data_IF_824339404452
#
_entry.id   IF_824339404452
#
_cell.length_a   1.000
_cell.length_b   1.000
_cell.length_c   1.000
_cell.angle_alpha   90.00
_cell.angle_beta   90.00
_cell.angle_gamma   90.00
#
_symmetry.space_group_name_H-M   'P 1'
#
loop_
_entity.id
_entity.type
_entity.pdbx_description
1 polymer ?
#
# COMPACT_ATOMS: atom_id res chain seq x y z
N UNK A 1 -12.84 -6.14 14.06
CA UNK A 1 -11.99 -6.02 12.74
C UNK A 1 -10.52 -6.74 12.56
N UNK A 2 -10.47 -7.46 11.50
CA UNK A 2 -9.15 -8.05 11.09
C UNK A 2 -8.69 -7.64 10.11
N UNK A 3 -7.32 -7.27 9.89
CA UNK A 3 -6.45 -7.31 8.70
C UNK A 3 -5.56 -8.76 8.36
N UNK A 4 -5.88 -9.26 6.92
CA UNK A 4 -4.99 -9.93 6.55
C UNK A 4 -3.99 -9.68 5.41
N UNK A 5 -2.53 -9.99 6.08
CA UNK A 5 -1.20 -9.65 4.56
C UNK A 5 -0.66 -10.82 4.37
N UNK A 6 -0.35 -11.08 2.66
CA UNK A 6 0.31 -11.96 2.32
C UNK A 6 1.38 -11.64 1.93
N UNK A 7 2.42 -12.12 1.76
CA UNK A 7 3.11 -11.57 1.02
C UNK A 7 4.09 -12.92 -0.11
N UNK A 8 3.97 -12.03 -1.22
CA UNK A 8 5.03 -12.59 -2.52
C UNK A 8 5.80 -12.27 -3.02
N UNK A 9 6.37 -12.89 -3.86
CA UNK A 9 7.23 -12.06 -4.73
C UNK A 9 7.11 -11.91 -6.52
N UNK A 10 7.18 -11.11 -7.08
CA UNK A 10 7.22 -11.63 -8.45
C UNK A 10 8.04 -10.36 -9.42
N UNK A 11 8.82 -10.66 -9.95
CA UNK A 11 9.52 -9.95 -10.65
C UNK A 11 10.68 -8.96 -10.04
N UNK A 12 11.17 -9.56 -8.86
CA UNK A 12 12.30 -8.96 -7.87
C UNK A 12 11.45 -8.11 -7.43
N UNK A 13 9.76 -7.90 -7.08
CA UNK A 13 9.75 -6.94 -5.81
C UNK A 13 8.05 -7.85 -5.12
N UNK A 14 8.44 -7.33 -3.66
CA UNK A 14 7.52 -7.83 -2.56
C UNK A 14 6.39 -7.21 -3.27
N UNK A 15 5.63 -8.61 -2.87
CA UNK A 15 4.34 -8.02 -3.44
C UNK A 15 3.47 -8.23 -2.09
N UNK A 16 3.25 -7.19 -1.27
CA UNK A 16 2.29 -7.15 0.10
C UNK A 16 0.85 -7.27 -0.23
N UNK A 17 -0.13 -8.38 -0.27
CA UNK A 17 -1.72 -8.19 -0.94
C UNK A 17 -2.39 -8.07 0.55
N UNK A 18 -3.08 -7.04 1.05
CA UNK A 18 -3.86 -6.34 2.28
C UNK A 18 -5.27 -6.68 2.26
N UNK A 19 -5.73 -6.94 3.28
CA UNK A 19 -7.18 -7.59 3.05
C UNK A 19 -7.69 -7.05 4.19
N UNK A 20 -8.88 -5.85 4.66
CA UNK A 20 -9.87 -6.17 6.32
C UNK A 20 -9.65 -4.49 6.13
N UNK A 21 -9.45 -4.21 7.02
CA UNK A 21 -9.73 -3.18 7.88
C UNK A 21 -8.28 -2.56 8.76
N UNK A 22 -8.07 -1.69 7.81
CA UNK A 22 -6.74 -0.51 8.57
C UNK A 22 -6.96 0.22 9.38
N UNK A 23 -7.10 0.03 10.85
CA UNK A 23 -7.07 0.49 12.01
C UNK A 23 -6.11 0.65 13.39
N UNK A 24 -6.45 0.94 13.94
CA UNK A 24 -4.99 1.66 15.28
C UNK A 24 -5.01 0.15 15.92
N UNK A 25 -5.51 -0.85 16.03
CA UNK A 25 -5.35 -1.87 16.29
C UNK A 25 -4.38 -2.78 15.41
N UNK A 26 -5.63 -2.62 14.20
CA UNK A 26 -5.09 -3.69 13.04
C UNK A 26 -3.56 -3.07 12.52
N UNK A 27 -3.28 -1.63 12.20
CA UNK A 27 -1.91 -1.31 11.02
C UNK A 27 -1.03 -1.45 11.73
N UNK A 28 -0.41 -2.12 12.70
CA UNK A 28 0.97 -2.46 13.38
C UNK A 28 1.13 -3.70 12.36
N UNK A 29 0.33 -4.50 11.93
CA UNK A 29 0.38 -5.69 11.09
C UNK A 29 0.80 -5.49 10.23
N UNK A 30 0.53 -4.83 9.38
CA UNK A 30 1.02 -4.49 7.78
C UNK A 30 2.66 -3.93 7.73
N UNK A 31 2.74 -2.91 9.17
CA UNK A 31 4.19 -2.42 9.46
C UNK A 31 5.21 -3.53 9.48
N UNK A 32 4.62 -4.21 10.55
CA UNK A 32 5.60 -5.45 10.28
C UNK A 32 6.21 -5.94 9.80
N UNK A 33 4.85 -6.51 8.30
CA UNK A 33 5.05 -7.21 7.84
C UNK A 33 6.04 -6.18 6.81
N UNK A 34 5.96 -5.02 6.53
CA UNK A 34 6.98 -4.52 5.51
C UNK A 34 8.25 -4.08 6.61
N UNK A 35 8.48 -3.96 7.60
CA UNK A 35 9.80 -3.93 8.06
C UNK A 35 10.30 -5.48 7.96
N UNK A 36 9.66 -6.50 8.07
CA UNK A 36 10.20 -8.05 7.37
C UNK A 36 10.51 -7.91 6.36
N UNK A 37 9.86 -7.82 5.41
CA UNK A 37 10.38 -7.33 3.91
C UNK A 37 11.66 -6.35 3.89
N UNK A 38 11.73 -5.40 4.28
CA UNK A 38 13.08 -4.41 4.45
C UNK A 38 14.09 -4.91 4.93
N UNK A 39 14.01 -5.48 6.06
CA UNK A 39 14.96 -6.71 7.04
C UNK A 39 15.65 -7.62 5.59
N UNK A 40 14.95 -8.09 5.37
CA UNK A 40 14.93 -9.58 4.13
C UNK A 40 15.85 -9.16 3.09
N UNK A 41 15.85 -7.44 2.39
CA UNK A 41 16.64 -7.31 1.40
C UNK A 41 15.64 -6.43 0.63
N UNK A 42 14.93 -6.56 0.87
CA UNK A 42 13.32 -6.04 -0.65
C UNK A 42 13.31 -4.63 0.20
N UNK A 43 13.92 -4.25 -1.53
CA UNK A 43 13.52 -2.52 -1.62
C UNK A 43 12.94 -1.81 -2.23
N UNK A 44 12.22 -3.06 -3.34
CA UNK A 44 11.47 -2.83 -4.22
C UNK A 44 9.69 -3.60 -3.80
N UNK A 45 9.00 -2.49 -3.38
CA UNK A 45 7.35 -3.22 -2.71
C UNK A 45 6.39 -2.62 -3.28
N UNK A 46 5.63 -3.76 -3.45
CA UNK A 46 3.81 -3.27 -3.80
C UNK A 46 2.98 -3.79 -3.02
N UNK A 47 2.50 -2.69 -2.48
CA UNK A 47 1.10 -2.95 -1.41
C UNK A 47 0.05 -2.38 -2.17
N UNK A 48 -0.52 -4.09 -2.24
CA UNK A 48 -2.25 -4.14 -3.07
C UNK A 48 -2.93 -3.90 -1.95
N UNK A 49 -3.78 -2.89 -1.80
CA UNK A 49 -4.74 -2.44 -0.95
C UNK A 49 -6.12 -2.17 -1.78
N UNK A 50 -6.05 -3.18 -2.67
CA UNK A 50 -7.48 -2.86 -3.49
C UNK A 50 -8.56 -3.77 -2.58
N UNK A 51 -8.26 -4.96 -1.99
CA UNK A 51 -9.21 -5.49 -0.70
C UNK A 51 -9.50 -4.98 0.43
N UNK A 52 -8.73 -3.92 1.15
CA UNK A 52 -9.05 -3.25 2.42
C UNK A 52 -10.88 -2.40 1.75
N UNK A 53 -11.06 -2.12 3.18
CA UNK A 53 -12.39 -1.77 3.77
C UNK A 53 -12.46 -0.59 4.29
N UNK A 54 -11.64 -0.67 4.93
CA UNK A 54 -11.57 0.80 5.79
C UNK A 54 -9.98 1.12 5.93
N UNK A 55 -9.73 2.67 6.30
CA UNK A 55 -8.41 2.77 6.54
C UNK A 55 -9.26 4.07 7.54
N UNK A 56 -8.46 4.03 9.11
CA UNK A 56 -8.19 5.62 9.52
C UNK A 56 -6.84 6.03 9.56
N UNK A 57 -6.83 7.31 10.39
CA UNK A 57 -5.71 7.90 10.24
C UNK A 57 -4.42 7.13 10.45
N UNK A 58 -4.34 6.26 11.13
CA UNK A 58 -3.61 4.92 11.94
C UNK A 58 -2.88 4.49 10.40
N UNK A 59 -4.05 4.16 10.02
CA UNK A 59 -4.22 3.49 8.62
C UNK A 59 -2.56 3.89 7.98
N UNK A 60 -3.36 4.91 7.45
CA UNK A 60 -2.51 6.36 7.00
C UNK A 60 -0.82 6.68 6.99
N UNK A 61 -1.11 6.91 8.33
CA UNK A 61 0.21 6.95 9.04
C UNK A 61 1.19 5.75 8.49
N UNK A 62 0.65 4.64 8.53
CA UNK A 62 1.37 2.95 8.54
C UNK A 62 2.31 3.42 6.89
N UNK A 63 0.98 3.88 5.78
CA UNK A 63 1.36 4.12 4.40
C UNK A 63 2.78 4.84 4.30
N UNK A 64 2.38 6.14 4.95
CA UNK A 64 3.44 7.47 5.06
C UNK A 64 4.79 6.41 5.60
N UNK A 65 5.04 6.15 7.04
CA UNK A 65 6.05 5.30 7.67
C UNK A 65 6.70 4.34 6.33
N UNK A 66 5.55 3.61 5.62
CA UNK A 66 6.20 2.79 5.03
C UNK A 66 7.19 3.12 3.70
N UNK A 67 6.76 4.79 3.00
CA UNK A 67 7.23 5.38 2.23
C UNK A 67 8.47 5.83 2.64
N UNK A 68 8.20 6.25 3.95
CA UNK A 68 9.77 6.93 4.22
C UNK A 68 10.59 5.73 4.41
N UNK A 69 9.97 4.43 4.95
CA UNK A 69 11.35 3.79 5.22
C UNK A 69 11.90 3.25 4.02
N UNK A 70 10.68 2.63 3.23
CA UNK A 70 11.33 2.26 1.72
C UNK A 70 12.46 3.04 0.90
N UNK A 71 11.98 4.74 1.17
CA UNK A 71 12.80 5.78 0.50
C UNK A 71 14.29 6.27 1.35
N UNK A 72 14.46 5.53 2.44
CA UNK A 72 15.71 5.93 3.27
C UNK A 72 16.51 4.50 2.77
N UNK A 73 15.86 3.72 2.26
CA UNK A 73 16.58 2.46 1.79
C UNK A 73 16.84 2.13 0.17
N UNK A 74 16.76 3.83 -0.22
CA UNK A 74 16.65 4.16 -1.94
C UNK A 74 15.88 3.15 -2.53
N UNK A 75 14.58 2.52 -2.13
CA UNK A 75 13.89 1.35 -2.53
C UNK A 75 12.86 2.09 -3.28
N UNK A 76 11.68 1.41 -3.61
CA UNK A 76 10.46 1.85 -4.31
C UNK A 76 9.46 1.46 -4.25
N UNK A 77 8.34 2.34 -3.78
CA UNK A 77 7.25 1.54 -3.21
C UNK A 77 6.15 2.10 -4.25
N UNK A 78 4.78 1.10 -4.25
CA UNK A 78 3.75 1.36 -5.46
C UNK A 78 2.82 0.84 -4.80
N UNK A 79 1.73 1.60 -4.73
CA UNK A 79 0.77 1.59 -4.30
C UNK A 79 -0.69 0.51 -5.13
N UNK A 80 -1.14 -0.07 -4.75
CA UNK A 80 -2.96 -0.49 -5.23
C UNK A 80 -3.91 -0.10 -4.93
N UNK A 81 -4.81 0.81 -5.01
CA UNK A 81 -5.83 1.41 -3.95
C UNK A 81 -7.04 0.63 -4.80
N UNK A 82 -7.66 0.61 -3.71
CA UNK A 82 -9.11 -0.07 -4.21
C UNK A 82 -9.88 1.09 -5.67
N UNK A 83 -10.70 0.54 -6.13
CA UNK A 83 -11.11 1.13 -7.58
C UNK A 83 -11.96 1.84 -6.83
N UNK A 84 -12.30 3.24 -7.81
CA UNK A 84 -13.09 4.94 -7.63
C UNK A 84 -14.68 3.94 -7.70
N UNK A 85 -15.25 4.94 -6.73
CA UNK A 85 -16.79 4.00 -7.00
C UNK A 85 -17.37 2.10 -6.40
N UNK A 86 -16.33 1.52 -6.19
CA UNK A 86 -16.29 0.40 -5.19
C UNK A 86 -17.32 1.18 -4.09
N UNK A 87 -18.23 0.33 -3.77
CA UNK A 87 -18.75 0.16 -2.28
C UNK A 87 -18.00 0.34 -1.19
N UNK A 88 -17.61 -0.96 -1.01
CA UNK A 88 -16.70 -1.18 -0.05
C UNK A 88 -15.36 -0.35 -0.27
N UNK A 89 -14.65 -0.29 -0.90
CA UNK A 89 -13.46 0.40 -1.17
C UNK A 89 -12.85 1.66 -1.19
N UNK A 90 -14.23 2.58 -1.35
CA UNK A 90 -13.84 4.18 -1.79
C UNK A 90 -13.97 4.29 -0.39
N UNK A 91 -14.05 3.39 1.07
CA UNK A 91 -13.18 4.32 2.35
C UNK A 91 -12.30 5.25 1.99
N UNK A 92 -11.59 3.82 1.67
CA UNK A 92 -9.64 4.51 1.28
C UNK A 92 -9.04 5.63 0.84
N UNK A 93 -9.68 6.03 -0.21
CA UNK A 93 -9.87 6.58 -1.67
C UNK A 93 -10.28 7.91 -0.87
N UNK A 94 -11.45 8.01 -0.16
CA UNK A 94 -11.58 9.14 0.45
C UNK A 94 -10.93 9.96 1.76
N UNK A 95 -10.35 8.92 2.30
CA UNK A 95 -9.73 9.67 3.82
C UNK A 95 -8.13 10.07 3.11
N UNK A 96 -7.89 9.46 2.01
CA UNK A 96 -6.39 9.59 1.43
C UNK A 96 -6.52 11.09 1.02
N UNK A 97 -7.11 11.02 0.14
CA UNK A 97 -8.19 12.42 -0.48
C UNK A 97 -7.98 13.58 0.68
N UNK A 98 -9.04 13.10 1.55
CA UNK A 98 -9.21 14.10 2.78
C UNK A 98 -8.26 14.93 3.76
N UNK A 99 -7.22 13.78 3.97
CA UNK A 99 -6.09 14.25 4.40
C UNK A 99 -4.81 14.48 3.22
N UNK A 100 -4.86 14.75 2.44
CA UNK A 100 -4.05 15.38 0.96
C UNK A 100 -2.97 14.70 0.52
N UNK A 101 -3.09 13.07 1.13
CA UNK A 101 -1.39 12.23 1.08
C UNK A 101 -1.62 11.58 0.09
N UNK A 102 -2.89 11.52 -0.92
CA UNK A 102 -2.63 10.41 -1.94
C UNK A 102 -1.51 10.59 -2.98
N UNK A 103 -0.81 12.10 -3.36
CA UNK A 103 0.17 12.60 -3.97
C UNK A 103 1.52 12.02 -3.86
N UNK A 104 1.82 11.51 -2.35
CA UNK A 104 2.85 11.20 -1.90
C UNK A 104 2.97 9.86 -2.39
N UNK A 105 2.03 9.13 -3.25
CA UNK A 105 2.16 8.11 -3.25
C UNK A 105 2.23 7.46 -5.20
N UNK A 106 2.78 6.72 -4.97
CA UNK A 106 2.75 6.54 -7.21
C UNK A 106 1.53 5.13 -7.09
N UNK A 107 0.40 5.37 -7.89
CA UNK A 107 -0.25 4.42 -7.75
C UNK A 107 -0.95 4.20 -8.88
N UNK A 108 -0.73 2.61 -8.84
CA UNK A 108 -1.58 1.31 -10.08
C UNK A 108 -2.75 1.06 -10.32
N UNK A 109 -3.53 0.53 -11.33
CA UNK A 109 -4.61 -0.11 -11.15
C UNK A 109 -4.79 -1.02 -11.20
N UNK A 110 -3.45 -1.81 -10.84
CA UNK A 110 -3.55 -3.79 -10.55
C UNK A 110 -2.06 -3.50 -10.59
N UNK A 111 -1.48 -5.03 -9.69
CA UNK A 111 -0.18 -5.45 -9.45
C UNK A 111 0.31 -5.34 -11.34
N UNK A 112 -0.30 -6.31 -12.47
CA UNK A 112 0.44 -6.16 -13.59
C UNK A 112 1.16 -4.89 -13.66
N UNK A 113 0.32 -3.59 -13.69
CA UNK A 113 0.48 -2.26 -14.22
C UNK A 113 2.01 -1.80 -13.09
N UNK A 114 1.50 -2.07 -12.32
CA UNK A 114 2.34 -1.49 -10.87
C UNK A 114 3.95 -2.54 -10.91
N UNK A 115 4.00 -3.56 -11.44
CA UNK A 115 5.42 -3.86 -12.00
C UNK A 115 5.56 -3.94 -13.45
N UNK A 116 5.43 -3.35 -14.18
CA UNK A 116 5.27 -2.84 -15.46
C UNK A 116 6.34 -1.91 -15.66
N UNK A 117 7.67 -1.87 -15.78
CA UNK A 117 8.69 -0.87 -16.01
C UNK A 117 7.99 0.23 -17.01
N UNK A 118 7.43 0.11 -17.86
CA UNK A 118 7.13 0.90 -18.93
C UNK A 118 5.40 1.50 -18.02
N UNK A 119 5.21 1.39 -17.55
CA UNK A 119 3.99 2.24 -17.15
C UNK A 119 4.01 3.17 -16.29
N UNK A 120 2.94 4.09 -16.39
CA UNK A 120 3.08 5.43 -15.75
C UNK A 120 1.91 5.22 -14.52
N UNK A 121 1.95 5.57 -13.28
CA UNK A 121 1.23 6.00 -12.26
C UNK A 121 0.17 7.15 -12.36
N UNK A 122 -1.10 6.70 -11.67
CA UNK A 122 -2.09 7.12 -11.90
C UNK A 122 -2.06 8.84 -11.69
N UNK A 123 -2.65 9.74 -12.70
CA UNK A 123 -2.57 10.97 -11.34
C UNK A 123 -3.25 10.98 -10.87
N UNK A 124 -3.09 11.86 -9.98
CA UNK A 124 -3.72 12.44 -7.97
C UNK A 124 -4.85 13.02 -8.66
#
# INVERSE_FOLDING_TARGET
MTLKVTVGEQDGWAVLCVSGEMDLLTSPVLRQRVHEAVADGRRSVVLDLSDVLFCDSSGVGVLIATRRLIRSCQGRLRLILPAQGAVDGSHVNRVLAALGVRRLFEVYPDVAEALDEQAAPLSA
#
